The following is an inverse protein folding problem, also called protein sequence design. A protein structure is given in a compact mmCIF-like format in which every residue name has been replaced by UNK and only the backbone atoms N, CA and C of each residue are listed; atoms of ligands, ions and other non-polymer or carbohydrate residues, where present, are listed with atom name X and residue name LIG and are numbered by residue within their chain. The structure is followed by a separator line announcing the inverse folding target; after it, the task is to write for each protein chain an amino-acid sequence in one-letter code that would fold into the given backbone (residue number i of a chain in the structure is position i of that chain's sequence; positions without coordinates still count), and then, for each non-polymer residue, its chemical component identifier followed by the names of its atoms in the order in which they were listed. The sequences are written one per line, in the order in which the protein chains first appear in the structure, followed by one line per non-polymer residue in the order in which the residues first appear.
data_IF_935341822166
#
_entry.id   IF_935341822166
#
_cell.length_a   1.000
_cell.length_b   1.000
_cell.length_c   1.000
_cell.angle_alpha   90.00
_cell.angle_beta   90.00
_cell.angle_gamma   90.00
#
_symmetry.space_group_name_H-M   'P 1'
#
loop_
_entity.id
_entity.type
_entity.pdbx_description
1 polymer ?
#
# COMPACT_ATOMS: atom_id res chain seq x y z
N UNK A 1 -8.27 -5.70 15.17
CA UNK A 1 -7.44 -6.20 16.06
C UNK A 1 -5.65 -5.79 15.57
N UNK A 2 -5.40 -5.99 14.22
CA UNK A 2 -3.94 -5.70 13.77
C UNK A 2 -3.98 -4.81 13.65
N UNK A 3 -4.56 -3.53 13.40
CA UNK A 3 -4.43 -2.02 13.33
C UNK A 3 -4.28 -1.54 14.55
N UNK A 4 -5.01 -2.27 15.48
CA UNK A 4 -4.59 -1.53 17.39
C UNK A 4 -2.85 -2.10 17.63
N UNK A 5 -2.35 -3.23 17.51
CA UNK A 5 -1.31 -4.08 17.32
C UNK A 5 -0.52 -3.31 16.77
N UNK A 6 -0.49 -2.56 16.13
CA UNK A 6 0.53 -2.01 15.20
C UNK A 6 0.99 -0.45 15.86
N UNK A 7 -0.39 0.17 16.56
CA UNK A 7 -0.25 1.69 17.07
C UNK A 7 0.21 1.49 18.26
N UNK A 8 -0.15 0.26 19.06
CA UNK A 8 0.07 0.07 20.13
C UNK A 8 2.01 -0.71 20.41
N UNK A 9 2.40 -1.34 19.55
CA UNK A 9 3.94 -1.79 19.37
C UNK A 9 4.56 -0.77 18.37
N UNK A 10 4.70 0.48 17.89
CA UNK A 10 5.43 1.33 16.87
C UNK A 10 5.30 2.73 17.14
N UNK A 11 5.88 3.85 17.14
CA UNK A 11 5.72 4.52 16.83
C UNK A 11 5.69 5.39 15.71
N UNK A 12 4.32 4.97 15.26
CA UNK A 12 4.15 5.27 13.76
C UNK A 12 2.47 6.66 13.77
N UNK A 13 2.24 6.87 12.84
CA UNK A 13 1.06 7.98 12.46
C UNK A 13 0.34 7.01 11.36
N UNK A 14 -0.96 7.02 11.70
CA UNK A 14 -1.65 6.64 10.84
C UNK A 14 -3.20 7.76 10.50
N UNK A 15 -3.23 7.67 8.64
CA UNK A 15 -4.00 8.48 7.90
C UNK A 15 -4.85 7.83 7.41
N UNK A 16 -6.01 7.63 7.67
CA UNK A 16 -7.24 6.72 7.07
C UNK A 16 -8.23 7.82 6.22
N UNK A 17 -8.70 7.89 4.83
CA UNK A 17 -9.00 8.47 4.02
C UNK A 17 -9.99 7.59 3.29
N UNK A 18 -11.31 7.34 3.47
CA UNK A 18 -12.56 6.87 2.53
C UNK A 18 -13.63 6.97 3.25
N UNK A 19 -14.77 6.31 2.42
CA UNK A 19 -16.31 5.99 3.30
C UNK A 19 -16.31 4.21 3.18
N UNK A 20 -17.41 4.13 4.11
CA UNK A 20 -17.71 2.20 4.16
C UNK A 20 -18.96 2.01 4.72
N UNK A 21 -19.06 0.84 5.56
CA UNK A 21 -20.15 0.60 6.52
C UNK A 21 -19.99 1.29 7.56
N UNK A 22 -21.06 1.14 8.05
CA UNK A 22 -20.90 2.36 9.83
C UNK A 22 -20.21 1.79 10.54
N UNK A 23 -20.39 0.44 10.75
CA UNK A 23 -19.69 -0.01 11.41
C UNK A 23 -17.76 -0.01 11.58
N UNK A 24 -17.43 0.47 10.16
CA UNK A 24 -16.09 0.16 10.30
C UNK A 24 -15.55 1.93 10.29
N UNK A 25 -16.93 2.43 10.06
CA UNK A 25 -16.26 4.17 10.15
C UNK A 25 -16.13 4.37 11.68
N UNK A 26 -17.03 3.65 12.64
CA UNK A 26 -17.38 3.88 13.45
C UNK A 26 -16.13 2.78 14.38
N UNK A 27 -15.70 1.88 14.03
CA UNK A 27 -14.44 1.22 14.51
C UNK A 27 -13.10 2.31 13.91
N UNK A 28 -12.89 3.26 13.26
CA UNK A 28 -12.24 4.16 12.99
C UNK A 28 -12.22 5.43 13.86
N UNK A 29 -13.30 5.63 14.03
CA UNK A 29 -13.46 7.00 15.02
C UNK A 29 -12.89 6.38 16.57
N UNK A 30 -13.37 5.59 16.99
CA UNK A 30 -13.46 4.76 18.27
C UNK A 30 -11.51 4.78 18.11
N UNK A 31 -10.77 4.09 17.14
CA UNK A 31 -9.28 4.00 16.58
C UNK A 31 -9.03 5.57 17.10
N UNK A 32 -9.00 6.50 16.55
CA UNK A 32 -8.94 8.06 16.63
C UNK A 32 -8.71 8.50 18.17
N UNK A 33 -9.90 7.94 18.92
CA UNK A 33 -9.65 8.48 20.19
C UNK A 33 -9.14 7.97 21.00
N UNK A 34 -9.29 6.71 20.68
CA UNK A 34 -8.24 6.06 21.34
C UNK A 34 -6.42 6.14 21.21
N UNK A 35 -6.33 7.06 20.15
CA UNK A 35 -4.53 6.90 19.60
C UNK A 35 -4.69 8.87 19.16
N UNK A 36 -5.00 9.55 19.88
CA UNK A 36 -5.30 10.67 19.73
C UNK A 36 -3.85 11.67 18.81
N UNK A 37 -3.54 12.33 18.06
CA UNK A 37 -2.40 12.74 17.29
C UNK A 37 -1.82 12.04 16.41
N UNK A 38 -2.36 10.46 16.72
CA UNK A 38 -1.55 9.23 16.27
C UNK A 38 -2.21 8.87 15.08
N UNK A 39 -3.51 8.78 15.23
CA UNK A 39 -4.39 8.11 14.09
C UNK A 39 -5.23 9.02 14.07
N UNK A 40 -5.29 9.33 12.69
CA UNK A 40 -7.25 10.37 11.87
C UNK A 40 -7.94 9.69 11.17
N UNK A 41 -8.91 9.53 11.03
CA UNK A 41 -10.32 8.61 10.29
C UNK A 41 -11.17 10.29 9.26
N UNK A 42 -10.67 10.49 8.26
CA UNK A 42 -11.24 11.04 7.52
C UNK A 42 -12.31 10.44 7.20
N UNK A 43 -13.64 10.49 6.95
CA UNK A 43 -14.71 9.49 6.08
C UNK A 43 -14.73 10.72 4.60
N UNK A 44 -15.39 10.37 3.63
CA UNK A 44 -15.51 10.59 2.71
C UNK A 44 -14.47 10.91 1.32
N UNK A 45 -15.12 11.14 0.57
CA UNK A 45 -14.22 10.99 -1.14
C UNK A 45 -13.40 12.73 -1.38
N UNK A 46 -12.09 12.55 -0.43
CA UNK A 46 -11.45 13.74 -0.77
C UNK A 46 -10.20 14.24 -1.53
N UNK A 47 -10.25 14.11 -2.92
CA UNK A 47 -8.94 14.11 -3.93
C UNK A 47 -7.85 14.79 -3.78
N UNK A 48 -8.45 16.11 -3.28
CA UNK A 48 -6.80 17.08 -3.04
C UNK A 48 -6.35 16.51 -1.26
N UNK A 49 -7.28 15.83 -0.91
CA UNK A 49 -6.69 15.12 0.79
C UNK A 49 -6.02 14.38 0.19
N UNK A 50 -6.52 13.51 -0.92
CA UNK A 50 -5.91 12.18 -0.50
C UNK A 50 -4.30 12.01 -1.59
N UNK A 51 -4.65 13.36 -2.46
CA UNK A 51 -3.22 13.38 -2.72
C UNK A 51 -1.79 13.70 -2.46
N UNK A 52 -2.37 14.71 -1.00
CA UNK A 52 -1.56 14.80 0.08
C UNK A 52 -0.83 14.14 1.39
N UNK A 53 -2.31 12.73 1.08
CA UNK A 53 -1.81 11.73 1.88
C UNK A 53 -0.24 10.94 1.37
N UNK A 54 -1.04 10.62 0.01
CA UNK A 54 0.05 9.73 -0.83
C UNK A 54 1.87 10.53 -0.64
N UNK A 55 1.40 11.82 -0.81
CA UNK A 55 2.96 12.27 -1.00
C UNK A 55 3.64 12.67 0.47
N UNK A 56 2.76 12.18 1.34
CA UNK A 56 3.57 12.59 2.86
C UNK A 56 3.34 11.22 3.31
N UNK A 57 3.22 10.25 3.30
CA UNK A 57 3.01 9.00 3.68
C UNK A 57 4.47 8.06 3.03
N UNK A 58 4.96 7.51 3.93
CA UNK A 58 6.24 6.68 3.56
C UNK A 58 5.59 5.27 3.29
N UNK A 59 4.83 4.47 3.84
CA UNK A 59 4.05 3.08 3.88
C UNK A 59 2.60 3.30 3.45
N UNK A 60 2.45 2.59 2.12
CA UNK A 60 0.68 2.93 2.12
C UNK A 60 0.40 1.41 2.31
N UNK A 61 -0.41 1.08 3.16
CA UNK A 61 -1.25 -0.27 3.38
C UNK A 61 -2.28 -0.55 2.95
N UNK A 62 -2.80 -1.65 2.17
CA UNK A 62 -3.71 -1.45 1.49
C UNK A 62 -4.20 -3.35 1.59
N UNK A 63 -4.55 -3.82 2.69
CA UNK A 63 -4.82 -5.33 3.28
C UNK A 63 -6.36 -5.81 2.48
N UNK A 64 -6.43 -5.30 1.06
CA UNK A 64 -7.73 -5.58 0.36
C UNK A 64 -8.08 -7.25 0.69
N UNK A 65 -9.50 -7.85 1.01
CA UNK A 65 -9.98 -9.09 0.38
C UNK A 65 -9.94 -10.13 -0.57
N UNK A 66 -10.50 -8.83 -1.53
CA UNK A 66 -10.26 -9.20 -3.11
C UNK A 66 -9.92 -7.76 -3.73
N UNK A 67 -9.42 -7.71 -4.46
CA UNK A 67 -9.31 -6.61 -5.02
C UNK A 67 -8.67 -6.82 -6.87
N UNK A 68 -9.53 -6.74 -7.54
CA UNK A 68 -9.42 -6.92 -9.19
C UNK A 68 -8.40 -6.32 -9.89
N UNK A 69 -8.18 -5.56 -9.57
CA UNK A 69 -6.85 -4.85 -10.62
C UNK A 69 -5.96 -3.85 -9.05
N UNK A 70 -6.65 -2.69 -8.66
CA UNK A 70 -6.38 -1.84 -7.89
C UNK A 70 -5.56 -0.55 -8.38
N UNK A 71 -5.59 0.94 -8.39
CA UNK A 71 -5.20 1.97 -8.47
C UNK A 71 -4.22 2.22 -7.93
N UNK A 72 -4.55 2.47 -6.67
CA UNK A 72 -4.51 3.29 -4.69
C UNK A 72 -2.84 2.32 -4.88
N UNK A 73 -2.21 1.13 -5.41
CA UNK A 73 -0.87 1.08 -4.69
C UNK A 73 0.19 1.03 -6.17
N UNK A 74 -0.34 1.57 -6.88
CA UNK A 74 0.02 2.22 -8.65
C UNK A 74 0.23 3.56 -8.05
N UNK A 75 -0.27 4.39 -7.38
CA UNK A 75 -0.72 5.65 -7.49
C UNK A 75 0.74 5.86 -5.98
N UNK A 76 0.38 4.95 -5.17
CA UNK A 76 1.57 5.20 -3.85
C UNK A 76 2.86 4.76 -4.31
N UNK A 77 3.15 3.97 -5.41
CA UNK A 77 4.48 3.40 -5.83
C UNK A 77 4.62 4.80 -6.31
N UNK A 78 4.00 5.97 -7.36
CA UNK A 78 4.17 7.00 -7.86
C UNK A 78 4.78 7.86 -7.04
N UNK A 79 4.20 8.31 -5.46
CA UNK A 79 4.67 9.04 -4.87
C UNK A 79 5.84 8.77 -3.83
N UNK A 80 6.40 7.54 -3.86
CA UNK A 80 7.43 6.68 -3.26
C UNK A 80 6.87 6.32 -2.26
N UNK A 81 5.86 6.42 -1.74
CA UNK A 81 5.12 5.77 -0.58
C UNK A 81 5.01 3.80 -0.90
N UNK A 82 5.49 3.59 -0.30
CA UNK A 82 6.02 1.99 -0.18
C UNK A 82 4.82 0.97 0.33
N UNK A 83 3.81 0.18 -0.82
CA UNK A 83 2.73 -0.42 -0.54
C UNK A 83 3.01 -1.39 0.51
N UNK A 84 2.30 -2.04 1.31
CA UNK A 84 2.38 -3.30 2.09
C UNK A 84 1.15 -3.61 1.55
N UNK A 85 0.26 -5.13 0.49
CA UNK A 85 -0.65 -5.22 0.45
C UNK A 85 -0.75 -6.73 0.74
N UNK A 86 -2.28 -7.44 0.71
CA UNK A 86 -2.28 -8.48 0.49
C UNK A 86 -2.03 -8.66 -1.01
N UNK A 87 -1.56 -10.08 -1.49
CA UNK A 87 -1.60 -10.65 -2.61
C UNK A 87 -2.88 -11.39 -2.92
N UNK A 88 -3.53 -10.65 -3.57
CA UNK A 88 -4.65 -10.90 -4.37
C UNK A 88 -5.12 -10.03 -5.80
N UNK A 89 -5.24 -10.81 -6.77
CA UNK A 89 -5.81 -10.02 -7.88
C UNK A 89 -4.71 -9.16 -8.31
N UNK A 90 -4.81 -8.04 -8.94
CA UNK A 90 -3.72 -7.16 -9.69
C UNK A 90 -2.82 -5.88 -8.20
N UNK A 91 -3.08 -6.40 -6.79
CA UNK A 91 -2.35 -6.00 -6.45
C UNK A 91 -0.92 -6.87 -6.04
N UNK A 92 -1.36 -8.59 -6.57
CA UNK A 92 -0.21 -9.52 -6.77
C UNK A 92 0.47 -9.08 -7.93
N UNK A 93 -0.27 -8.49 -9.05
CA UNK A 93 0.17 -8.54 -10.12
C UNK A 93 1.28 -7.26 -9.91
N UNK A 94 1.02 -5.74 -9.46
CA UNK A 94 1.81 -4.86 -9.36
C UNK A 94 2.75 -4.73 -8.32
N UNK A 95 2.63 -5.53 -7.20
CA UNK A 95 3.58 -5.54 -5.88
C UNK A 95 4.62 -6.45 -6.15
N UNK A 96 5.66 -6.44 -5.86
CA UNK A 96 6.74 -7.50 -5.84
C UNK A 96 6.91 -7.29 -4.23
N UNK A 97 7.10 -8.84 -3.57
CA UNK A 97 7.72 -8.33 -2.30
C UNK A 97 9.67 -7.92 -2.03
N UNK A 98 9.57 -7.19 -1.34
CA UNK A 98 11.21 -6.82 -1.29
C UNK A 98 12.22 -7.25 -0.24
N UNK A 99 11.75 -8.53 0.43
CA UNK A 99 12.03 -9.41 1.24
C UNK A 99 13.58 -9.94 0.22
N UNK A 100 13.74 -10.12 -1.08
CA UNK A 100 15.01 -10.48 -1.51
C UNK A 100 15.68 -9.21 -2.15
N UNK A 101 15.42 -8.24 -1.84
CA UNK A 101 16.36 -6.77 -2.26
C UNK A 101 15.70 -6.49 -3.36
N UNK A 102 14.71 -7.03 -4.12
CA UNK A 102 14.39 -6.36 -5.68
C UNK A 102 12.85 -6.29 -5.76
N UNK A 103 11.95 -6.05 -4.79
CA UNK A 103 10.92 -6.11 -4.68
C UNK A 103 10.54 -3.98 -4.52
N UNK A 104 9.14 -3.97 -5.10
CA UNK A 104 8.97 -2.27 -5.01
C UNK A 104 7.74 -2.37 -3.82
N UNK A 105 7.53 -3.38 -2.45
CA UNK A 105 6.43 -3.30 -1.49
C UNK A 105 6.81 -4.58 -0.33
N UNK A 106 6.01 -4.75 0.25
CA UNK A 106 5.98 -5.76 1.19
C UNK A 106 4.68 -6.67 1.14
N UNK A 107 4.83 -7.64 0.31
CA UNK A 107 3.50 -8.59 0.54
C UNK A 107 3.17 -9.82 1.97
N UNK A 108 1.78 -9.60 1.84
CA UNK A 108 1.76 -10.93 2.81
C UNK A 108 0.10 -11.70 2.25
N UNK A 109 0.08 -12.90 2.58
CA UNK A 109 -0.61 -13.89 1.61
C UNK A 109 -1.92 -14.06 2.24
N UNK A 110 -2.21 -14.23 3.36
CA UNK A 110 -3.41 -15.25 4.29
C UNK A 110 -4.31 -13.53 3.94
N UNK A 111 -5.47 -13.81 4.42
CA UNK A 111 -6.35 -12.93 5.09
C UNK A 111 -6.20 -12.79 6.78
N UNK A 112 -5.82 -12.48 6.71
CA UNK A 112 -5.35 -12.33 8.26
C UNK A 112 -4.53 -11.35 9.45
N UNK A 113 -5.16 -10.95 10.57
CA UNK A 113 -4.43 -10.01 11.11
C UNK A 113 -2.86 -9.90 11.62
N UNK A 114 -2.68 -11.22 12.06
CA UNK A 114 -1.25 -11.62 11.82
C UNK A 114 0.04 -11.23 11.05
N UNK A 115 -0.90 -12.16 9.52
CA UNK A 115 0.46 -11.76 8.00
C UNK A 115 0.30 -10.36 7.93
N UNK A 116 -0.82 -9.78 7.85
CA UNK A 116 -0.71 -8.28 7.88
C UNK A 116 0.20 -6.97 8.64
N UNK A 117 -0.13 -7.46 10.15
CA UNK A 117 0.75 -7.25 10.69
C UNK A 117 2.55 -7.41 11.05
N UNK A 118 2.47 -8.72 10.79
CA UNK A 118 4.11 -8.85 10.16
C UNK A 118 4.92 -8.36 8.68
N UNK A 119 3.58 -8.20 8.18
CA UNK A 119 4.25 -7.41 6.55
C UNK A 119 4.30 -5.87 7.14
N UNK A 120 3.78 -5.09 7.84
CA UNK A 120 4.09 -3.80 8.24
C UNK A 120 5.25 -4.08 8.97
N UNK A 121 5.63 -4.71 9.84
CA UNK A 121 6.58 -4.79 10.86
C UNK A 121 7.73 -4.96 9.73
N UNK A 122 7.79 -5.90 8.86
CA UNK A 122 9.08 -5.93 7.80
C UNK A 122 9.36 -4.35 6.95
N UNK A 123 8.38 -3.89 6.70
CA UNK A 123 8.46 -2.84 6.53
C UNK A 123 8.84 -1.61 7.33
N UNK A 124 8.67 -1.39 8.62
CA UNK A 124 9.00 -0.16 9.66
C UNK A 124 10.26 -0.90 9.61
N UNK A 125 10.83 -2.27 9.79
CA UNK A 125 12.11 -2.45 10.05
C UNK A 125 13.36 -1.80 8.81
N UNK A 126 12.76 -2.21 7.16
CA UNK A 126 13.18 -1.85 6.22
C UNK A 126 13.22 -0.03 6.33
N UNK A 127 12.50 0.38 6.63
CA UNK A 127 12.35 2.35 7.15
C UNK A 127 13.35 2.54 7.86
N UNK A 128 13.64 1.79 9.09
CA UNK A 128 14.73 1.89 9.98
C UNK A 128 16.39 2.30 9.13
N UNK A 129 16.27 1.51 8.25
CA UNK A 129 17.75 1.56 7.28
C UNK A 129 17.04 2.66 6.10
N UNK A 130 17.71 3.91 6.67
CA UNK A 130 17.52 4.93 5.51
C UNK A 130 18.18 4.84 3.70
N UNK A 131 19.32 3.83 3.78
CA UNK A 131 19.85 4.17 2.84
C UNK A 131 19.67 2.56 1.85
N UNK A 132 18.76 1.59 2.45
CA UNK A 132 17.90 0.86 2.17
C UNK A 132 16.68 1.25 1.54
N UNK A 133 16.44 1.74 2.52
CA UNK A 133 14.82 2.61 2.10
C UNK A 133 14.34 3.93 1.08
N UNK A 134 15.78 3.95 0.87
CA UNK A 134 15.69 5.54 -0.26
C UNK A 134 15.81 4.11 -1.49
N UNK A 135 16.67 3.45 -1.66
CA UNK A 135 17.06 2.60 -2.99
C UNK A 135 15.59 1.83 -3.21
N UNK A 136 14.82 1.06 -2.05
CA UNK A 136 13.29 0.83 -2.35
C UNK A 136 12.30 1.70 -2.49
N UNK A 137 12.68 3.37 -2.12
CA UNK A 137 11.72 4.42 -2.76
C UNK A 137 11.68 4.87 -4.36
N UNK A 138 13.47 4.65 -4.97
CA UNK A 138 13.81 5.25 -5.98
C UNK A 138 13.00 3.33 -6.97
N UNK A 139 13.18 2.92 -6.83
CA UNK A 139 12.71 1.69 -7.04
C UNK A 139 11.18 1.88 -7.10
N UNK A 140 10.51 2.25 -6.40
CA UNK A 140 9.21 2.38 -6.27
C UNK A 140 8.64 3.25 -7.02
N UNK A 141 9.22 4.48 -7.28
CA UNK A 141 8.93 5.69 -8.58
C UNK A 141 9.39 5.30 -9.51
N UNK A 142 10.44 4.34 -10.12
CA UNK A 142 11.07 3.95 -11.21
C UNK A 142 9.63 2.88 -11.98
N UNK A 143 8.89 2.78 -11.17
CA UNK A 143 7.74 1.30 -11.34
C UNK A 143 6.66 1.55 -12.64
N UNK A 144 7.00 0.91 -13.74
CA UNK A 144 6.32 1.72 -14.89
C UNK A 144 4.73 1.01 -15.37
N UNK A 145 3.78 1.53 -14.46
CA UNK A 145 2.40 1.24 -14.96
C UNK A 145 1.77 2.13 -15.57
N UNK A 146 2.59 2.49 -16.87
CA UNK A 146 1.87 3.46 -17.94
C UNK A 146 0.90 2.75 -18.66
N UNK A 147 0.40 3.38 -19.98
CA UNK A 147 -0.39 3.02 -20.63
C UNK A 147 0.46 2.71 -21.73
N UNK A 148 1.67 2.93 -22.35
CA UNK A 148 2.86 2.54 -22.92
C UNK A 148 3.08 1.43 -23.11
N UNK A 149 3.67 1.12 -21.93
CA UNK A 149 4.04 -0.49 -21.23
C UNK A 149 2.72 -1.28 -21.88
N UNK A 150 1.50 -1.12 -21.49
CA UNK A 150 0.48 -1.94 -21.56
C UNK A 150 0.42 -2.21 -22.61
N UNK A 151 0.23 -0.82 -23.77
CA UNK A 151 -0.08 -0.89 -25.68
C UNK A 151 1.39 -1.73 -25.98
N UNK A 152 2.88 -1.62 -25.42
CA UNK A 152 3.74 -2.18 -26.14
C UNK A 152 3.42 -4.14 -25.85
N UNK A 153 2.59 -4.32 -24.58
CA UNK A 153 2.51 -5.93 -24.56
C UNK A 153 1.37 -6.39 -25.42
N UNK A 154 0.54 -5.42 -25.85
CA UNK A 154 -0.57 -5.84 -26.75
C UNK A 154 0.15 -6.09 -28.20
N UNK A 155 0.98 -5.28 -28.62
CA UNK A 155 1.32 -5.17 -29.79
C UNK A 155 2.47 -6.63 -29.82
N UNK A 156 3.36 -6.84 -28.62
CA UNK A 156 3.78 -7.92 -29.05
C UNK A 156 2.83 -8.97 -29.18
N UNK A 157 1.85 -9.42 -28.25
CA UNK A 157 0.73 -10.60 -28.82
C UNK A 157 0.11 -10.24 -29.89
N UNK A 158 0.14 -9.42 -30.45
CA UNK A 158 -0.53 -9.05 -32.04
C UNK A 158 0.44 -9.79 -32.85
N UNK A 159 1.45 -9.20 -33.30
CA UNK A 159 2.99 -9.78 -33.71
C UNK A 159 2.84 -11.88 -33.58
N UNK A 160 2.54 -12.28 -32.31
CA UNK A 160 2.70 -13.19 -32.04
C UNK A 160 1.87 -13.92 -33.21
N UNK A 161 -0.10 -13.67 -33.13
CA UNK A 161 -0.60 -14.32 -33.65
C UNK A 161 -0.80 -14.08 -34.87
N UNK A 162 0.41 -12.93 -35.95
CA UNK A 162 0.07 -12.54 -37.30
C UNK A 162 1.52 -13.84 -37.97
N UNK A 163 2.36 -14.88 -37.17
CA UNK A 163 3.10 -15.43 -37.17
C UNK A 163 2.22 -17.49 -37.42
#
# INVERSE_FOLDING_TARGET
EGLDQIMCSNNVQFVILGSGDFEYESFFRNMQDKYPGRLVACQGFVPELSRKIYAGSDIFLMPSRSEPCGLSQMIALRYGSIPVVRETGGLKDSIQDSGDGNGNGFTFQNYSSGDMVYAVQRALTGYENKEGWSILVERALKSDNSWGRSANEYIRLYKQLLK
#
